data_IF_892931929262
#
_entry.id   IF_892931929262
#
_cell.length_a   1.000
_cell.length_b   1.000
_cell.length_c   1.000
_cell.angle_alpha   90.00
_cell.angle_beta   90.00
_cell.angle_gamma   90.00
#
_symmetry.space_group_name_H-M   'P 1'
#
loop_
_entity.id
_entity.type
_entity.pdbx_description
1 polymer ?
#
# COMPACT_ATOMS: atom_id res chain seq x y z
N UNK A 1 -12.57 4.60 -10.81
CA UNK A 1 -11.76 4.18 -11.62
C UNK A 1 -11.14 5.10 -12.62
N UNK A 2 -11.60 5.47 -13.94
CA UNK A 2 -11.04 6.32 -14.76
C UNK A 2 -10.44 7.23 -14.75
N UNK A 3 -10.62 8.68 -13.67
CA UNK A 3 -10.49 9.54 -12.91
C UNK A 3 -9.25 9.25 -12.33
N UNK A 4 -9.18 8.40 -11.50
CA UNK A 4 -7.59 8.19 -10.68
C UNK A 4 -6.83 7.71 -12.19
N UNK A 5 -7.03 7.13 -12.75
CA UNK A 5 -6.50 6.50 -13.76
C UNK A 5 -6.04 7.64 -14.59
N UNK A 6 -6.88 8.50 -15.02
CA UNK A 6 -6.13 9.68 -15.81
C UNK A 6 -5.44 10.87 -15.16
N UNK A 7 -5.57 11.26 -13.53
CA UNK A 7 -5.18 11.70 -13.07
C UNK A 7 -3.85 11.43 -12.36
N UNK A 8 -3.60 10.12 -12.75
CA UNK A 8 -1.92 9.31 -12.39
C UNK A 8 -1.12 9.43 -13.63
N UNK A 9 -1.96 9.34 -14.92
CA UNK A 9 -1.29 9.33 -16.39
C UNK A 9 -0.77 11.39 -16.18
N UNK A 10 -1.70 11.76 -15.86
CA UNK A 10 -1.28 13.26 -15.88
C UNK A 10 -0.20 13.44 -15.36
N UNK A 11 -0.31 12.96 -14.05
CA UNK A 11 0.84 13.28 -13.29
C UNK A 11 2.49 12.48 -13.95
N UNK A 12 2.06 11.25 -14.31
CA UNK A 12 3.23 11.10 -14.31
C UNK A 12 3.83 11.60 -15.41
N UNK A 13 3.27 12.16 -16.70
CA UNK A 13 3.70 12.63 -17.62
C UNK A 13 3.77 13.83 -17.47
N UNK A 14 3.62 14.55 -16.77
CA UNK A 14 4.01 16.01 -16.00
C UNK A 14 5.50 16.14 -15.23
N UNK A 15 5.61 14.82 -14.91
CA UNK A 15 7.33 14.73 -14.03
C UNK A 15 7.19 15.10 -12.35
N UNK A 16 6.26 15.06 -12.34
CA UNK A 16 6.06 15.89 -10.84
C UNK A 16 5.96 15.54 -9.86
N UNK A 17 6.99 14.66 -10.01
CA UNK A 17 7.75 13.50 -8.69
C UNK A 17 7.93 14.49 -7.48
N UNK A 18 8.41 15.87 -7.68
CA UNK A 18 8.53 16.64 -6.41
C UNK A 18 7.46 17.40 -6.28
N UNK A 19 6.21 17.52 -6.72
CA UNK A 19 5.19 17.85 -5.99
C UNK A 19 4.67 16.66 -5.64
N UNK A 20 4.65 15.56 -5.65
CA UNK A 20 3.76 14.84 -5.40
C UNK A 20 4.49 14.53 -3.43
N UNK A 21 5.70 14.35 -3.70
CA UNK A 21 7.25 14.33 -2.30
C UNK A 21 6.61 15.29 -1.49
N UNK A 22 5.97 16.96 -1.74
CA UNK A 22 5.92 17.72 -1.19
C UNK A 22 4.35 17.57 -0.50
N UNK A 23 3.81 17.06 -1.17
CA UNK A 23 2.55 16.88 -0.57
C UNK A 23 2.19 15.56 0.18
N UNK A 24 3.03 14.85 0.34
CA UNK A 24 2.65 13.48 0.68
C UNK A 24 4.21 13.63 2.14
N UNK A 25 4.78 14.73 2.01
CA UNK A 25 5.27 15.00 3.63
C UNK A 25 4.41 15.37 4.80
N UNK A 26 3.27 16.61 4.03
CA UNK A 26 1.84 16.91 4.63
C UNK A 26 1.25 15.86 5.06
N UNK A 27 0.59 14.90 4.01
CA UNK A 27 -0.76 14.47 3.90
C UNK A 27 -0.31 12.82 4.77
N UNK A 28 0.67 12.61 4.70
CA UNK A 28 1.39 11.33 5.67
C UNK A 28 0.87 11.64 6.76
N UNK A 29 1.63 12.54 7.54
CA UNK A 29 1.66 12.61 8.73
C UNK A 29 0.18 13.15 9.62
N UNK A 30 -0.24 13.96 8.38
CA UNK A 30 -1.87 14.28 9.22
C UNK A 30 -2.55 12.83 8.96
N UNK A 31 -2.70 11.85 8.00
CA UNK A 31 -3.23 10.82 7.93
C UNK A 31 -2.97 9.89 9.25
N UNK A 32 -1.71 9.84 9.70
CA UNK A 32 -1.54 9.25 10.95
C UNK A 32 -2.09 9.61 12.26
N UNK A 33 -1.87 11.29 12.41
CA UNK A 33 -2.59 11.93 13.57
C UNK A 33 -4.39 11.71 13.15
N UNK A 34 -4.74 11.21 12.66
CA UNK A 34 -6.05 11.37 11.82
C UNK A 34 -6.57 9.91 12.54
N UNK A 35 -5.08 8.77 12.31
CA UNK A 35 -5.90 7.15 12.54
C UNK A 35 -5.96 7.21 14.05
N UNK A 36 -4.61 8.22 14.53
CA UNK A 36 -4.71 7.84 16.22
C UNK A 36 -5.80 8.20 16.56
N UNK A 37 -6.63 9.42 16.36
CA UNK A 37 -7.78 9.76 16.75
C UNK A 37 -8.78 9.26 16.52
N UNK A 38 -9.04 8.68 15.74
CA UNK A 38 -10.17 7.85 15.06
C UNK A 38 -9.73 6.26 16.30
N UNK A 39 -8.69 5.69 16.04
CA UNK A 39 -8.59 4.76 16.97
C UNK A 39 -8.91 5.01 18.45
N UNK A 40 -8.74 6.38 19.17
CA UNK A 40 -9.20 6.30 20.25
C UNK A 40 -10.86 6.36 20.23
N UNK A 41 -11.10 6.79 19.53
CA UNK A 41 -12.96 7.19 19.25
C UNK A 41 -13.20 5.67 19.14
N UNK A 42 -12.97 4.93 18.07
CA UNK A 42 -13.09 3.70 18.10
C UNK A 42 -13.22 2.54 18.99
N UNK A 43 -12.31 2.58 20.31
CA UNK A 43 -11.69 2.58 21.42
C UNK A 43 -12.88 2.39 22.10
N UNK A 44 -13.60 3.44 22.16
CA UNK A 44 -14.42 4.09 23.35
C UNK A 44 -15.93 3.95 23.02
N UNK A 45 -16.09 3.18 21.81
CA UNK A 45 -17.30 2.85 21.31
C UNK A 45 -18.26 1.43 22.10
N UNK A 46 -18.93 1.25 22.89
CA UNK A 46 -19.70 0.62 23.62
C UNK A 46 -19.37 -1.08 22.55
N UNK A 47 -19.36 -2.23 23.02
CA UNK A 47 -18.70 -3.14 22.22
C UNK A 47 -17.20 -3.19 21.86
N UNK A 48 -17.07 -2.26 21.82
CA UNK A 48 -15.54 -2.17 20.92
C UNK A 48 -14.40 -3.36 21.36
N UNK A 49 -14.62 -3.48 22.91
CA UNK A 49 -13.53 -4.56 23.12
C UNK A 49 -13.80 -5.62 22.25
N UNK A 50 -14.78 -6.66 22.08
CA UNK A 50 -14.68 -8.20 21.32
C UNK A 50 -14.02 -7.35 20.27
N UNK A 51 -13.83 -6.54 19.60
CA UNK A 51 -12.82 -5.77 18.02
C UNK A 51 -11.38 -6.12 18.59
N UNK A 52 -10.62 -5.65 20.17
CA UNK A 52 -9.95 -5.72 20.73
C UNK A 52 -9.18 -6.91 20.71
N UNK A 53 -10.31 -7.68 21.38
CA UNK A 53 -9.88 -9.16 21.75
C UNK A 53 -10.01 -9.61 20.60
N UNK A 54 -10.78 -9.47 19.31
CA UNK A 54 -10.64 -10.22 18.23
C UNK A 54 -8.93 -9.85 17.99
N UNK A 55 -8.22 -9.39 17.54
CA UNK A 55 -7.00 -8.53 17.32
C UNK A 55 -5.89 -8.76 17.77
N UNK A 56 -6.16 -9.38 19.34
CA UNK A 56 -5.09 -9.54 20.14
C UNK A 56 -5.09 -10.80 20.89
N UNK A 57 -6.25 -11.49 20.52
CA UNK A 57 -6.10 -12.66 21.20
C UNK A 57 -5.49 -13.86 20.10
N UNK A 58 -4.38 -13.86 20.54
CA UNK A 58 -3.35 -15.29 18.85
C UNK A 58 -4.20 -16.77 19.70
N UNK A 59 -4.25 -17.32 18.33
CA UNK A 59 -5.05 -18.56 17.95
C UNK A 59 -3.52 -19.59 17.51
N UNK A 60 -3.01 -19.86 18.77
CA UNK A 60 -1.87 -20.28 18.04
C UNK A 60 -1.81 -21.49 17.08
N UNK A 61 -3.01 -21.95 16.97
CA UNK A 61 -3.06 -23.59 15.91
C UNK A 61 -2.83 -22.75 14.65
N UNK A 62 -2.89 -21.65 14.41
CA UNK A 62 -3.11 -21.31 13.07
C UNK A 62 -1.56 -21.45 12.32
N UNK A 63 -0.52 -20.95 13.67
CA UNK A 63 0.87 -21.29 13.43
C UNK A 63 1.50 -22.50 12.71
N UNK A 64 0.72 -23.46 12.58
CA UNK A 64 0.70 -24.53 12.46
C UNK A 64 0.50 -25.11 10.89
N UNK A 65 -0.48 -24.18 10.63
CA UNK A 65 -0.76 -24.23 9.04
C UNK A 65 -0.12 -23.67 7.81
N UNK A 66 0.30 -24.27 6.97
CA UNK A 66 1.03 -23.28 5.92
C UNK A 66 0.53 -22.20 5.46
N UNK A 67 -0.90 -22.30 5.09
CA UNK A 67 -2.00 -21.39 4.49
C UNK A 67 -1.47 -19.31 5.27
N UNK A 68 -1.21 -19.81 7.02
CA UNK A 68 -0.83 -18.89 7.54
C UNK A 68 0.34 -18.09 7.18
N UNK A 69 1.46 -19.28 6.75
CA UNK A 69 2.51 -18.22 6.39
C UNK A 69 2.35 -17.63 4.89
N UNK A 70 1.82 -18.25 4.26
CA UNK A 70 1.85 -17.91 2.87
C UNK A 70 1.54 -16.31 2.61
N UNK A 71 0.00 -16.41 3.11
CA UNK A 71 -1.01 -15.28 3.40
C UNK A 71 -0.23 -14.14 3.86
N UNK A 72 0.75 -14.58 5.42
CA UNK A 72 1.64 -13.62 5.78
C UNK A 72 2.59 -12.74 5.24
N UNK A 73 3.11 -13.43 4.51
CA UNK A 73 4.50 -13.28 3.56
C UNK A 73 4.13 -12.63 2.40
N UNK A 74 2.97 -12.92 1.64
CA UNK A 74 2.08 -12.40 0.65
C UNK A 74 1.40 -10.53 0.73
N UNK A 75 1.19 -10.82 2.07
CA UNK A 75 1.20 -9.37 2.70
C UNK A 75 2.49 -8.42 2.89
N UNK A 76 2.95 -9.15 3.80
CA UNK A 76 4.25 -8.43 3.57
C UNK A 76 4.84 -7.84 2.70
N UNK A 77 4.86 -8.77 1.07
CA UNK A 77 5.60 -8.58 0.56
C UNK A 77 5.04 -7.44 -0.37
N UNK A 78 3.39 -7.74 -0.14
CA UNK A 78 2.85 -6.81 -0.91
C UNK A 78 2.76 -5.25 -0.76
N UNK A 79 2.66 -5.43 0.64
CA UNK A 79 2.95 -3.69 1.56
C UNK A 79 3.56 -2.88 1.38
N UNK A 80 4.82 -3.90 1.43
CA UNK A 80 6.47 -2.94 1.14
C UNK A 80 6.48 -3.04 0.10
N UNK A 81 6.04 -3.35 -0.73
CA UNK A 81 6.21 -3.11 -2.24
C UNK A 81 7.57 -3.94 -3.26
N UNK A 82 7.63 -5.10 -2.59
CA UNK A 82 8.51 -5.63 -3.20
C UNK A 82 8.24 -6.47 -4.55
N UNK A 83 6.67 -6.41 -4.72
CA UNK A 83 6.39 -6.72 -5.53
C UNK A 83 5.94 -5.39 -6.55
N UNK A 84 5.79 -5.92 -8.29
CA UNK A 84 5.53 -4.46 -9.14
C UNK A 84 6.65 -3.12 -8.91
N UNK A 85 7.88 -3.85 -8.57
CA UNK A 85 9.09 -3.16 -9.41
C UNK A 85 9.37 -1.65 -8.59
N UNK A 86 8.03 -1.80 -7.51
CA UNK A 86 8.06 0.12 -6.72
C UNK A 86 9.48 0.32 -6.12
N UNK A 87 9.72 -0.83 -5.04
CA UNK A 87 11.11 -0.57 -4.44
C UNK A 87 12.39 -0.23 -5.73
N UNK A 88 12.43 -0.90 -6.32
CA UNK A 88 13.66 -0.84 -7.41
C UNK A 88 13.60 0.65 -8.00
N UNK A 89 12.27 0.78 -8.47
CA UNK A 89 12.20 2.17 -8.99
C UNK A 89 12.73 3.34 -7.75
N UNK A 90 12.43 3.08 -6.86
CA UNK A 90 12.85 3.87 -5.68
C UNK A 90 14.02 3.97 -5.39
N UNK A 91 14.58 2.67 -5.18
CA UNK A 91 16.03 2.40 -5.08
C UNK A 91 16.74 3.46 -6.36
N UNK A 92 16.69 3.34 -7.37
CA UNK A 92 17.05 3.76 -8.21
C UNK A 92 17.01 5.40 -8.10
N UNK A 93 16.29 6.44 -7.69
CA UNK A 93 16.32 7.49 -7.51
C UNK A 93 16.55 8.06 -5.88
N UNK A 94 17.61 7.08 -5.19
CA UNK A 94 17.65 7.47 -4.31
C UNK A 94 19.14 7.89 -4.17
N UNK A 95 19.86 9.42 -3.56
CA UNK A 95 20.52 9.51 -3.54
C UNK A 95 22.11 8.67 -2.56
N UNK A 96 23.17 8.91 -3.15
CA UNK A 96 24.11 8.16 -2.43
C UNK A 96 24.79 8.44 -1.43
N UNK A 97 24.09 8.97 -0.07
CA UNK A 97 24.60 9.16 0.40
C UNK A 97 23.34 8.93 1.87
N UNK A 98 22.41 8.50 1.25
CA UNK A 98 21.21 7.33 1.86
C UNK A 98 21.64 5.94 2.41
N UNK A 99 21.33 6.32 3.92
CA UNK A 99 21.63 5.24 4.61
C UNK A 99 20.63 4.35 3.75
N UNK A 100 20.82 2.69 3.51
CA UNK A 100 19.71 2.35 3.06
C UNK A 100 19.07 1.29 3.96
N UNK A 101 19.98 0.06 5.00
CA UNK A 101 19.48 -0.33 6.05
C UNK A 101 18.77 0.46 6.87
N UNK A 102 19.33 1.52 7.18
CA UNK A 102 18.33 2.43 7.99
C UNK A 102 16.98 2.87 7.17
N UNK A 103 16.28 3.12 6.24
CA UNK A 103 15.35 3.22 5.30
C UNK A 103 14.99 2.32 5.13
N UNK A 104 15.77 0.83 4.67
CA UNK A 104 14.87 0.24 5.06
C UNK A 104 13.70 -0.44 6.50
N UNK A 105 14.63 -0.57 7.24
CA UNK A 105 14.11 -0.83 8.42
C UNK A 105 12.83 0.18 8.77
N UNK A 106 13.22 1.62 8.61
CA UNK A 106 12.33 3.10 8.92
C UNK A 106 10.98 2.17 8.18
N UNK A 107 11.06 1.87 7.00
CA UNK A 107 9.81 1.86 5.96
C UNK A 107 9.19 0.21 6.55
N UNK A 108 9.91 -0.60 6.95
CA UNK A 108 8.95 -1.99 7.37
C UNK A 108 8.00 -1.54 9.09
N UNK A 109 9.04 -0.58 9.45
CA UNK A 109 8.34 -0.47 11.25
C UNK A 109 6.97 0.51 10.75
N UNK A 110 7.10 1.55 9.82
CA UNK A 110 6.28 2.90 10.06
C UNK A 110 5.36 2.17 8.67
N UNK A 111 5.23 1.28 8.04
CA UNK A 111 4.32 0.38 7.51
C UNK A 111 3.60 -0.39 8.37
N UNK A 112 4.44 -1.51 9.34
CA UNK A 112 3.60 -2.29 10.14
C UNK A 112 2.79 -1.28 11.41
N UNK A 113 3.27 -0.13 11.48
CA UNK A 113 2.28 0.41 12.79
C UNK A 113 1.12 1.54 11.86
N UNK A 114 1.35 1.01 10.41
CA UNK A 114 0.07 1.93 10.24
C UNK A 114 -1.02 1.16 9.88
N UNK A 115 -0.61 -0.26 9.56
CA UNK A 115 -1.35 -1.12 9.47
C UNK A 115 -1.80 -1.55 11.25
N UNK A 116 -1.29 -1.61 12.23
CA UNK A 116 -1.81 -1.74 13.29
C UNK A 116 -2.73 -0.52 13.93
N UNK A 117 -2.23 0.50 12.81
CA UNK A 117 -2.96 1.97 13.59
C UNK A 117 -4.29 1.55 12.79
N UNK A 118 -4.54 1.35 12.15
CA UNK A 118 -6.06 1.14 10.68
C UNK A 118 -6.57 -0.46 11.26
N UNK A 119 -5.74 -1.02 11.91
CA UNK A 119 -6.99 -2.60 12.58
C UNK A 119 -7.39 -1.84 14.10
N UNK A 120 -6.94 -1.18 14.81
CA UNK A 120 -7.02 -0.33 16.23
C UNK A 120 -8.27 0.70 15.89
N UNK A 121 -8.57 1.07 14.78
CA UNK A 121 -9.51 2.07 14.24
C UNK A 121 -10.83 1.39 13.38
N UNK A 122 -10.70 0.06 12.65
CA UNK A 122 -11.71 -0.44 12.18
C UNK A 122 -12.02 -1.52 12.68
N UNK A 123 -11.49 -2.55 13.52
CA UNK A 123 -11.92 -3.84 13.81
C UNK A 123 -12.90 -3.44 15.13
N UNK A 124 -12.06 -2.43 16.24
CA UNK A 124 -13.04 -2.19 17.42
C UNK A 124 -14.44 -1.75 16.98
N UNK A 125 -14.69 -0.77 15.89
CA UNK A 125 -15.88 -0.32 15.44
C UNK A 125 -16.45 -1.21 14.67
N UNK A 126 -16.43 -2.39 13.79
CA UNK A 126 -16.69 -3.13 13.17
C UNK A 126 -17.67 -4.16 14.17
N UNK A 127 -17.12 -4.07 15.42
CA UNK A 127 -17.42 -5.10 16.41
C UNK A 127 -18.21 -3.85 17.29
N UNK A 128 -18.53 -3.05 17.65
CA UNK A 128 -19.37 -2.42 17.83
C UNK A 128 -20.70 -2.13 17.31
N UNK A 129 -20.52 -2.03 15.79
CA UNK A 129 -21.53 -1.87 14.66
C UNK A 129 -22.41 -3.06 14.46
N UNK A 130 -21.81 -4.09 14.60
CA UNK A 130 -22.08 -5.67 14.23
C UNK A 130 -22.06 -5.66 12.45
N UNK A 131 -20.78 -5.38 11.99
CA UNK A 131 -20.39 -5.11 10.36
C UNK A 131 -19.45 -6.88 10.30
N UNK A 132 -19.94 -7.33 9.23
CA UNK A 132 -19.25 -8.25 9.15
C UNK A 132 -17.65 -8.17 8.38
N UNK A 133 -16.96 -9.01 9.73
CA UNK A 133 -15.51 -8.93 9.53
C UNK A 133 -14.92 -9.25 7.98
N UNK A 134 -15.55 -9.81 7.49
CA UNK A 134 -15.18 -10.82 5.93
C UNK A 134 -15.00 -9.64 4.77
N UNK A 135 -16.35 -8.68 4.96
CA UNK A 135 -16.59 -7.33 4.14
C UNK A 135 -15.31 -6.97 3.17
N UNK A 136 -13.97 -7.46 3.11
CA UNK A 136 -12.82 -6.86 2.22
C UNK A 136 -13.05 -5.60 2.40
N UNK A 137 -12.34 -4.69 1.59
CA UNK A 137 -12.03 -3.69 0.96
C UNK A 137 -13.21 -2.30 1.68
N UNK A 138 -14.41 -2.82 1.39
CA UNK A 138 -15.82 -2.34 1.82
C UNK A 138 -15.82 -1.89 3.05
N UNK A 139 -15.39 -2.49 4.34
CA UNK A 139 -15.71 -2.65 5.19
C UNK A 139 -14.64 -1.46 5.63
N UNK A 140 -13.98 -0.82 5.42
CA UNK A 140 -13.56 0.32 5.45
C UNK A 140 -14.09 1.92 4.83
N UNK A 141 -15.02 1.62 3.82
CA UNK A 141 -16.00 2.49 3.18
C UNK A 141 -17.53 2.25 4.11
N UNK A 142 -17.62 1.21 4.71
CA UNK A 142 -18.84 1.45 5.46
C UNK A 142 -18.56 2.10 6.94
N UNK A 143 -17.71 1.82 7.21
CA UNK A 143 -17.48 1.58 8.71
C UNK A 143 -16.97 2.83 9.11
N UNK A 144 -16.21 3.98 8.30
CA UNK A 144 -15.55 4.91 8.73
C UNK A 144 -16.67 6.14 8.63
N UNK A 145 -17.92 6.23 7.63
CA UNK A 145 -18.90 7.07 8.16
C UNK A 145 -19.69 7.20 9.19
N UNK A 146 -19.98 5.92 9.36
CA UNK A 146 -20.66 5.64 10.67
C UNK A 146 -19.92 6.17 12.06
N UNK A 147 -18.75 6.15 12.25
CA UNK A 147 -17.91 6.36 12.92
C UNK A 147 -17.70 8.02 13.23
N UNK A 148 -17.70 8.66 11.76
CA UNK A 148 -17.45 10.19 11.58
C UNK A 148 -18.52 10.63 11.93
N UNK A 149 -20.00 10.54 11.26
CA UNK A 149 -21.53 11.10 12.10
C UNK A 149 -21.60 10.52 13.40
N UNK A 150 -20.65 9.95 14.31
CA UNK A 150 -21.54 9.86 15.87
C UNK A 150 -20.40 10.69 16.84
N UNK A 151 -18.94 11.15 15.76
CA UNK A 151 -18.09 12.42 16.57
C UNK A 151 -18.22 14.20 16.30
N UNK A 152 -18.25 14.63 17.13
CA UNK A 152 -18.19 16.01 16.98
C UNK A 152 -17.17 16.31 16.06
N UNK A 153 -17.74 17.32 15.23
CA UNK A 153 -16.90 17.94 13.68
C UNK A 153 -16.49 16.47 12.89
N UNK A 154 -17.34 15.63 13.03
CA UNK A 154 -16.87 14.33 12.02
C UNK A 154 -16.84 14.59 10.37
N UNK A 155 -17.36 15.26 9.99
CA UNK A 155 -18.22 16.21 8.85
C UNK A 155 -16.01 16.60 8.34
N UNK A 156 -15.93 17.99 8.74
CA UNK A 156 -14.83 18.06 8.68
C UNK A 156 -13.50 16.91 9.05
N UNK A 157 -13.58 16.00 9.63
CA UNK A 157 -12.55 15.19 9.89
C UNK A 157 -12.70 14.05 8.64
N UNK A 158 -13.61 13.87 8.38
CA UNK A 158 -14.28 12.93 7.08
C UNK A 158 -13.17 13.62 6.06
N UNK A 159 -13.65 14.76 5.53
CA UNK A 159 -13.58 15.46 4.53
C UNK A 159 -11.73 14.96 4.54
N UNK A 160 -11.08 15.67 5.58
CA UNK A 160 -9.53 15.29 5.37
C UNK A 160 -9.03 13.99 5.72
N UNK A 161 -10.06 12.74 6.49
CA UNK A 161 -9.31 11.55 6.02
C UNK A 161 -9.41 11.20 4.70
N UNK A 162 -10.91 10.94 3.84
CA UNK A 162 -10.80 10.76 2.73
C UNK A 162 -10.28 11.65 1.45
N UNK A 163 -9.95 12.90 1.75
CA UNK A 163 -9.01 13.14 1.05
C UNK A 163 -7.43 13.01 0.96
N UNK A 164 -7.31 12.45 2.39
CA UNK A 164 -5.41 12.25 2.79
C UNK A 164 -5.91 10.86 1.76
N UNK A 165 -7.01 9.83 2.32
CA UNK A 165 -6.56 8.48 1.56
C UNK A 165 -6.49 8.37 -0.13
N UNK A 166 -7.36 9.45 -0.56
CA UNK A 166 -7.39 9.69 -2.04
C UNK A 166 -5.89 10.36 -2.23
N UNK A 167 -5.36 11.20 -1.85
CA UNK A 167 -4.17 11.30 -2.34
C UNK A 167 -3.05 10.04 -1.61
N UNK A 168 -3.15 9.30 -0.85
CA UNK A 168 -2.21 8.03 -0.41
C UNK A 168 -2.36 7.24 -1.61
N UNK A 169 -3.52 7.18 -2.33
CA UNK A 169 -3.87 6.13 -2.73
C UNK A 169 -3.28 6.39 -4.55
N UNK A 170 -3.73 7.78 -5.06
CA UNK A 170 -2.81 8.60 -6.54
C UNK A 170 -1.17 8.63 -6.34
N UNK A 171 -0.88 8.26 -4.86
CA UNK A 171 0.67 8.50 -4.89
C UNK A 171 1.00 6.71 -5.18
N UNK A 172 0.43 5.83 -4.61
CA UNK A 172 0.88 4.23 -4.69
C UNK A 172 0.39 3.66 -6.42
N UNK A 173 -0.76 4.88 -7.06
CA UNK A 173 -1.10 4.04 -8.31
C UNK A 173 -0.04 4.64 -9.14
N UNK A 174 0.53 5.92 -8.80
CA UNK A 174 1.34 6.58 -9.68
C UNK A 174 3.04 5.77 -9.64
N UNK A 175 3.40 5.06 -8.32
CA UNK A 175 4.51 4.28 -7.66
C UNK A 175 4.20 2.91 -8.95
N UNK A 176 3.52 2.29 -8.79
CA UNK A 176 3.19 1.22 -9.68
C UNK A 176 3.45 1.33 -11.25
N UNK A 177 2.32 2.40 -11.63
CA UNK A 177 2.68 2.40 -12.94
C UNK A 177 3.78 2.71 -12.87
N UNK A 178 4.64 3.79 -12.59
CA UNK A 178 6.41 4.46 -12.97
C UNK A 178 7.49 2.97 -13.07
N UNK A 179 6.57 1.45 -12.70
CA UNK A 179 7.94 0.80 -12.67
C UNK A 179 7.81 0.55 -14.03
N UNK A 180 6.19 -0.03 -14.38
CA UNK A 180 5.66 -0.46 -15.45
C UNK A 180 6.21 0.68 -17.08
N UNK A 181 6.21 1.55 -17.13
CA UNK A 181 6.82 2.58 -17.96
C UNK A 181 8.32 2.40 -17.94
N UNK A 182 8.85 2.73 -16.68
CA UNK A 182 10.50 2.46 -16.97
C UNK A 182 10.93 0.90 -17.28
N UNK A 183 10.25 0.01 -17.12
CA UNK A 183 10.72 -1.26 -17.54
C UNK A 183 10.47 -0.86 -19.52
N UNK A 184 9.20 -0.49 -19.78
CA UNK A 184 9.21 -0.15 -21.37
C UNK A 184 10.25 0.65 -21.69
N UNK A 185 10.61 1.92 -21.19
CA UNK A 185 10.98 3.03 -22.02
C UNK A 185 12.82 2.65 -21.89
N UNK A 186 12.86 1.53 -20.92
CA UNK A 186 14.36 1.12 -21.35
C UNK A 186 14.75 0.05 -22.36
N UNK A 187 13.73 -0.95 -22.49
CA UNK A 187 13.69 -2.06 -23.92
C UNK A 187 13.13 -1.34 -24.89
N UNK A 188 13.11 -0.46 -25.23
CA UNK A 188 11.68 0.06 -26.50
C UNK A 188 11.90 1.26 -26.68
N UNK A 189 11.62 1.76 -27.89
CA UNK A 189 12.29 3.45 -28.40
C UNK A 189 11.22 4.06 -28.11
N UNK A 190 10.00 3.69 -27.47
CA UNK A 190 8.70 4.63 -26.86
C UNK A 190 9.98 5.85 -26.37
N UNK A 191 8.49 7.03 -26.36
CA UNK A 191 8.52 8.36 -25.29
C UNK A 191 8.11 8.20 -24.44
N UNK A 192 8.86 8.95 -23.13
CA UNK A 192 8.07 8.62 -22.30
C UNK A 192 6.29 8.83 -22.06
N UNK A 193 5.86 10.06 -22.72
CA UNK A 193 4.40 10.41 -22.62
C UNK A 193 3.43 9.04 -23.41
N UNK A 194 4.07 8.73 -24.53
CA UNK A 194 3.87 7.05 -25.10
C UNK A 194 3.73 5.87 -24.13
N UNK A 195 4.58 5.79 -23.36
CA UNK A 195 4.87 4.80 -22.86
C UNK A 195 3.50 4.58 -21.63
N UNK A 196 3.60 5.85 -21.18
CA UNK A 196 3.00 6.36 -19.95
C UNK A 196 1.38 6.52 -20.54
N UNK A 197 0.88 6.33 -21.38
CA UNK A 197 -0.81 6.40 -21.93
C UNK A 197 -0.77 4.81 -22.66
N UNK A 198 0.26 4.12 -22.89
CA UNK A 198 -0.09 3.00 -23.48
C UNK A 198 -0.09 2.19 -22.22
N UNK A 199 0.53 2.54 -21.32
CA UNK A 199 0.42 1.71 -19.62
C UNK A 199 -0.89 1.84 -19.10
N UNK A 200 -1.45 3.36 -19.24
CA UNK A 200 -2.98 4.11 -18.87
C UNK A 200 -3.64 3.37 -19.54
N UNK A 201 -3.49 2.99 -20.52
CA UNK A 201 -4.99 2.41 -21.43
C UNK A 201 -4.92 0.97 -21.09
N UNK A 202 -4.48 0.32 -21.03
CA UNK A 202 -4.04 -0.82 -20.87
C UNK A 202 -4.13 -1.39 -19.09
N UNK A 203 -3.97 -0.58 -18.41
CA UNK A 203 -4.28 -0.73 -16.92
C UNK A 203 -5.69 -0.39 -17.18
N UNK A 204 -6.55 0.54 -17.48
CA UNK A 204 -7.80 1.34 -17.58
C UNK A 204 -8.33 -0.34 -18.33
N UNK A 205 -8.24 -1.11 -19.43
CA UNK A 205 -9.23 -2.06 -19.93
C UNK A 205 -8.98 -2.87 -18.84
N UNK A 206 -7.64 -3.49 -18.12
CA UNK A 206 -7.85 -4.76 -17.41
C UNK A 206 -8.52 -4.46 -16.09
N UNK A 207 -8.72 -3.19 -15.62
CA UNK A 207 -9.68 -3.03 -14.44
C UNK A 207 -10.68 -2.70 -14.52
N UNK A 208 -11.40 -2.78 -15.95
CA UNK A 208 -12.72 -3.24 -16.10
C UNK A 208 -13.70 -4.04 -15.90
N UNK A 209 -13.16 -5.61 -15.79
CA UNK A 209 -13.84 -6.91 -15.07
C UNK A 209 -13.52 -6.68 -13.45
N UNK A 210 -12.37 -6.13 -13.14
CA UNK A 210 -12.49 -5.99 -11.38
C UNK A 210 -13.22 -4.79 -11.18
N UNK A 211 -13.66 -4.12 -11.69
CA UNK A 211 -14.62 -2.76 -11.59
C UNK A 211 -16.34 -3.09 -11.32
N UNK A 212 -16.83 -4.39 -12.48
CA UNK A 212 -17.91 -4.86 -12.46
C UNK A 212 -18.09 -6.03 -11.28
N UNK A 213 -17.25 -7.04 -11.27
CA UNK A 213 -17.33 -7.87 -10.22
C UNK A 213 -16.58 -7.76 -9.02
N UNK A 214 -17.32 -7.77 -7.69
CA UNK A 214 -16.41 -7.52 -6.87
C UNK A 214 -15.32 -9.75 -6.58
N UNK A 215 -16.42 -10.52 -6.70
CA UNK A 215 -16.12 -11.90 -6.86
C UNK A 215 -14.59 -11.79 -8.11
N UNK A 216 -14.50 -10.86 -8.66
CA UNK A 216 -13.30 -10.98 -10.02
C UNK A 216 -12.60 -9.74 -9.27
N UNK A 217 -13.26 -9.09 -8.61
CA UNK A 217 -11.85 -8.36 -7.86
C UNK A 217 -11.07 -9.33 -6.63
N UNK A 218 -12.00 -10.25 -5.90
CA UNK A 218 -11.19 -10.83 -4.73
C UNK A 218 -10.59 -11.24 -5.13
N UNK A 219 -10.78 -12.65 -6.33
CA UNK A 219 -10.02 -14.03 -7.35
C UNK A 219 -8.64 -12.79 -7.74
N UNK A 220 -8.55 -11.93 -8.09
CA UNK A 220 -7.65 -11.22 -8.61
C UNK A 220 -6.63 -10.87 -7.34
N UNK A 221 -7.19 -10.09 -6.62
CA UNK A 221 -6.59 -9.52 -5.22
C UNK A 221 -5.81 -10.91 -4.67
N UNK A 222 -6.54 -11.93 -4.38
CA UNK A 222 -5.82 -13.16 -3.70
C UNK A 222 -4.65 -13.71 -4.54
N UNK A 223 -4.61 -13.43 -6.18
CA UNK A 223 -3.91 -14.25 -7.00
C UNK A 223 -2.69 -13.44 -6.89
N UNK A 224 -3.08 -12.40 -6.89
CA UNK A 224 -1.70 -11.35 -6.75
C UNK A 224 -0.88 -11.20 -5.14
N UNK A 225 -1.48 -11.01 -4.20
CA UNK A 225 -0.77 -11.19 -3.34
C UNK A 225 -0.55 -12.61 -2.37
N UNK A 226 -1.12 -13.86 -2.56
CA UNK A 226 -0.94 -15.19 -2.14
C UNK A 226 -0.01 -15.89 -2.95
N UNK A 227 0.09 -15.71 -4.48
CA UNK A 227 1.00 -16.43 -5.32
C UNK A 227 1.82 -15.60 -5.87
N UNK A 228 1.42 -14.50 -6.88
CA UNK A 228 2.72 -13.51 -7.65
C UNK A 228 3.14 -12.93 -6.82
N UNK A 229 2.91 -12.51 -5.79
CA UNK A 229 4.16 -11.48 -4.47
C UNK A 229 4.96 -12.50 -4.40
N UNK A 230 4.66 -13.44 -3.33
CA UNK A 230 5.95 -14.22 -3.06
C UNK A 230 6.87 -15.08 -4.52
N UNK A 231 5.91 -15.00 -5.00
CA UNK A 231 7.17 -15.82 -6.12
C UNK A 231 7.88 -14.51 -7.10
N UNK A 232 7.13 -13.02 -7.34
CA UNK A 232 8.10 -11.74 -7.66
C UNK A 232 9.09 -11.71 -6.65
N UNK A 233 8.99 -11.69 -5.14
CA UNK A 233 10.03 -11.79 -4.05
C UNK A 233 11.45 -12.83 -4.26
N UNK A 234 10.73 -14.21 -4.29
CA UNK A 234 11.58 -14.89 -4.50
C UNK A 234 12.99 -14.54 -5.81
N UNK A 235 12.32 -14.03 -6.74
CA UNK A 235 12.67 -14.01 -7.89
C UNK A 235 13.46 -12.81 -7.84
N UNK A 236 13.40 -11.51 -7.21
CA UNK A 236 13.74 -10.54 -6.85
C UNK A 236 15.19 -10.88 -6.16
N UNK A 237 15.19 -11.86 -5.03
CA UNK A 237 15.85 -12.28 -3.97
C UNK A 237 17.32 -13.13 -5.07
N UNK A 238 16.60 -14.30 -5.58
CA UNK A 238 17.39 -15.08 -6.65
C UNK A 238 18.16 -13.72 -7.81
N UNK A 239 17.88 -13.37 -8.32
CA UNK A 239 18.35 -12.51 -8.89
C UNK A 239 20.00 -11.10 -8.19
N UNK A 240 19.45 -10.52 -6.88
CA UNK A 240 20.28 -9.96 -6.65
C UNK A 240 21.16 -10.78 -6.02
N UNK A 241 21.01 -12.21 -5.16
CA UNK A 241 22.03 -13.08 -4.87
C UNK A 241 22.90 -13.55 -5.47
N UNK A 242 22.45 -14.58 -6.54
CA UNK A 242 23.20 -15.29 -7.26
C UNK A 242 23.50 -14.53 -8.89
N UNK A 243 22.74 -13.63 -9.31
CA UNK A 243 23.28 -12.84 -10.19
C UNK A 243 23.69 -11.73 -10.45
N UNK A 244 23.77 -10.99 -9.57
CA UNK A 244 24.44 -9.68 -9.33
C UNK A 244 25.11 -9.92 -8.51
N UNK A 245 26.97 -8.98 -8.90
CA UNK A 245 27.90 -8.73 -8.10
C UNK A 245 27.62 -8.74 -6.34
N UNK A 246 27.95 -9.96 -6.19
CA UNK A 246 28.15 -9.59 -4.13
C UNK A 246 28.39 -8.32 -3.84
N UNK A 247 30.16 -8.17 -4.27
CA UNK A 247 30.81 -7.00 -4.50
C UNK A 247 30.27 -6.02 -4.34
N UNK A 248 29.12 -5.24 -5.31
CA UNK A 248 29.18 -4.28 -6.03
C UNK A 248 27.33 -3.86 -5.08
N UNK A 249 26.91 -5.21 -5.07
CA UNK A 249 25.81 -5.49 -3.80
C UNK A 249 26.29 -4.58 -2.37
N UNK A 250 27.06 -5.28 -1.61
CA UNK A 250 27.82 -4.76 -0.56
C UNK A 250 27.99 -3.31 -0.69
N UNK A 251 28.82 -2.86 -1.59
CA UNK A 251 29.45 -1.66 -1.66
C UNK A 251 28.33 -0.59 -1.82
N UNK A 252 27.17 -0.97 -2.68
CA UNK A 252 25.90 0.19 -2.78
C UNK A 252 25.10 -0.10 -1.10
N UNK A 253 24.94 -0.97 -0.44
CA UNK A 253 24.35 -0.90 0.66
C UNK A 253 25.07 -0.05 1.72
N UNK A 254 26.34 -0.03 1.76
CA UNK A 254 27.18 0.67 2.79
C UNK A 254 27.89 1.90 2.18
N UNK A 255 27.59 2.36 0.60
CA UNK A 255 27.95 3.61 0.35
C UNK A 255 27.03 4.87 1.20
N UNK A 256 25.91 4.64 2.18
CA UNK A 256 25.62 5.92 2.75
C UNK A 256 25.13 5.15 4.17
N UNK A 257 26.04 4.34 4.37
CA UNK A 257 26.20 3.59 6.42
C UNK A 257 26.88 4.67 6.97
N UNK A 258 27.57 5.20 7.01
CA UNK A 258 28.57 6.32 7.54
C UNK A 258 28.06 7.16 8.29
#
# INVERSE_FOLDING_TARGET
DAIAIVLTVVVICAGVIKGIERVSKIIMPALFVIFILLAIRSLSLPGSMEGVKFLLQPKWHHLLEADTWVMALGQAFFTVSLNGCGMVVYGSYLKKDYNIPKLAISTAVLDTLAAVLASFVIMPAVFAFGLDVNAGPPLLFMTMPIIFDKMPGGTIIAIVFFLSLFFAAISSSINMLEGVVEAIISNTKLTRVKAVILVGVVTFVLSIPLNLSMTTFDNFTNLITVVVSPVMALLVLIVFYYLYDAKKALAGINEGAE
#
